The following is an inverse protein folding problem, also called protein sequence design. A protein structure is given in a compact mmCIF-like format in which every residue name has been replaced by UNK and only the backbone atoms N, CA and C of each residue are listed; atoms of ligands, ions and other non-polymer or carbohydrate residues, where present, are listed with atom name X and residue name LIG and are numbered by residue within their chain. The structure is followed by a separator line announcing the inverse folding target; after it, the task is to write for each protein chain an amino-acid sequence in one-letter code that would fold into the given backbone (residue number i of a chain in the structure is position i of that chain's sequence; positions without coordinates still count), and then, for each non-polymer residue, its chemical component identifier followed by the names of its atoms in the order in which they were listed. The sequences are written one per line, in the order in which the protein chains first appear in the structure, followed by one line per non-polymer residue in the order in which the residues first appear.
data_IF_853712657415
#
_entry.id   IF_853712657415
#
_cell.length_a   1.000
_cell.length_b   1.000
_cell.length_c   1.000
_cell.angle_alpha   90.00
_cell.angle_beta   90.00
_cell.angle_gamma   90.00
#
_symmetry.space_group_name_H-M   'P 1'
#
loop_
_entity.id
_entity.type
_entity.pdbx_description
1 polymer ?
#
# COMPACT_ATOMS: atom_id res chain seq x y z
N UNK A 1 -43.72 7.58 67.19
CA UNK A 1 -44.12 6.87 65.59
C UNK A 1 -43.54 7.70 64.49
N UNK A 2 -42.14 7.49 64.52
CA UNK A 2 -40.75 7.91 63.60
C UNK A 2 -40.98 7.54 62.46
N UNK A 3 -41.06 8.30 61.30
CA UNK A 3 -41.35 7.92 60.06
C UNK A 3 -39.68 8.63 59.48
N UNK A 4 -38.53 7.89 59.12
CA UNK A 4 -37.25 8.48 58.63
C UNK A 4 -37.78 8.50 57.27
N UNK A 5 -37.43 9.69 55.99
CA UNK A 5 -37.10 9.83 55.43
C UNK A 5 -36.10 9.53 54.68
N UNK A 6 -36.15 8.51 53.66
CA UNK A 6 -34.44 8.30 52.91
C UNK A 6 -34.64 8.95 51.63
N UNK A 7 -33.49 9.90 51.91
CA UNK A 7 -33.34 10.50 50.61
C UNK A 7 -32.61 9.98 50.10
N UNK A 8 -32.23 9.28 48.59
CA UNK A 8 -31.31 8.56 47.95
C UNK A 8 -31.17 9.48 46.65
N UNK A 9 -29.58 9.87 47.36
CA UNK A 9 -28.67 11.01 46.36
C UNK A 9 -28.06 9.85 44.93
N UNK A 10 -28.55 10.31 43.93
CA UNK A 10 -28.30 9.70 42.25
C UNK A 10 -27.08 10.55 41.94
N UNK A 11 -26.07 9.30 42.23
CA UNK A 11 -24.70 9.66 42.15
C UNK A 11 -24.55 9.73 39.81
N UNK A 12 -24.62 10.92 40.19
CA UNK A 12 -24.07 10.79 38.05
C UNK A 12 -22.91 10.23 37.82
N UNK A 13 -22.68 9.43 37.81
CA UNK A 13 -21.01 8.96 36.87
C UNK A 13 -21.18 9.61 35.79
N UNK A 14 -20.40 10.33 35.21
CA UNK A 14 -20.10 11.00 34.09
C UNK A 14 -18.77 10.41 34.06
N UNK A 15 -19.26 9.19 32.86
CA UNK A 15 -18.10 8.46 32.37
C UNK A 15 -17.44 9.95 31.01
N UNK A 16 -16.31 9.95 31.50
CA UNK A 16 -15.61 10.65 30.39
C UNK A 16 -15.08 10.04 29.39
N UNK A 17 -15.74 9.69 28.74
CA UNK A 17 -15.16 8.42 27.47
C UNK A 17 -14.00 9.65 26.56
N UNK A 18 -13.18 8.95 26.87
CA UNK A 18 -11.88 8.95 26.27
C UNK A 18 -11.76 8.78 25.25
N UNK A 19 -12.50 9.66 24.02
CA UNK A 19 -11.80 9.50 22.66
C UNK A 19 -10.42 9.14 22.18
N UNK A 20 -10.06 7.85 22.19
CA UNK A 20 -8.57 7.58 21.67
C UNK A 20 -9.03 8.44 20.41
N UNK A 21 -7.75 8.93 19.95
CA UNK A 21 -7.79 9.75 18.27
C UNK A 21 -8.26 8.97 17.21
N UNK A 22 -8.18 8.98 16.32
CA UNK A 22 -7.86 8.06 15.53
C UNK A 22 -6.61 7.22 15.37
N UNK A 23 -6.39 5.97 15.61
CA UNK A 23 -5.10 5.29 15.05
C UNK A 23 -5.00 6.17 13.43
N UNK A 24 -3.91 5.86 13.35
CA UNK A 24 -3.54 6.10 11.82
C UNK A 24 -4.26 5.29 10.61
N UNK A 25 -4.48 3.96 11.43
CA UNK A 25 -5.14 2.78 10.71
C UNK A 25 -6.86 3.22 10.47
N UNK A 26 -7.33 3.74 10.25
CA UNK A 26 -8.90 4.53 10.16
C UNK A 26 -8.85 4.52 8.63
N UNK A 27 -9.69 4.30 7.89
CA UNK A 27 -10.23 4.56 6.62
C UNK A 27 -9.80 5.57 5.74
N UNK A 28 -10.33 6.82 6.58
CA UNK A 28 -10.55 8.39 6.22
C UNK A 28 -8.69 8.59 5.89
N UNK A 29 -7.99 8.53 7.32
CA UNK A 29 -6.53 8.54 7.12
C UNK A 29 -5.86 8.13 6.42
N UNK A 30 -6.50 6.52 5.91
CA UNK A 30 -5.86 5.83 4.58
C UNK A 30 -5.87 6.35 3.60
N UNK A 31 -7.24 7.37 3.41
CA UNK A 31 -7.73 7.54 1.88
C UNK A 31 -6.93 8.81 2.03
N UNK A 32 -6.66 9.31 3.07
CA UNK A 32 -5.58 10.74 2.79
C UNK A 32 -4.52 10.58 2.47
N UNK A 33 -3.80 9.25 2.68
CA UNK A 33 -2.24 9.08 1.74
C UNK A 33 -2.06 8.57 0.38
N UNK A 34 -3.15 8.06 0.22
CA UNK A 34 -3.86 7.05 -1.28
C UNK A 34 -2.61 8.37 -2.49
N UNK A 35 -1.60 7.93 -2.96
CA UNK A 35 -1.51 8.64 -3.70
C UNK A 35 -1.91 8.63 -5.15
N UNK A 36 -2.26 10.01 -6.17
CA UNK A 36 -2.72 9.85 -7.00
C UNK A 36 -1.98 9.54 -8.59
N UNK A 37 -0.34 9.58 -8.24
CA UNK A 37 0.20 8.93 -9.08
C UNK A 37 1.02 8.02 -8.61
N UNK A 38 1.17 6.66 -8.40
CA UNK A 38 2.42 6.08 -7.54
C UNK A 38 3.92 6.03 -8.24
N UNK A 39 3.66 6.11 -9.39
CA UNK A 39 5.04 6.34 -10.21
C UNK A 39 5.75 8.26 -10.48
N UNK A 40 4.68 9.00 -9.99
CA UNK A 40 5.59 10.58 -9.48
C UNK A 40 6.76 10.26 -9.06
N UNK A 41 6.85 9.21 -7.76
CA UNK A 41 7.97 9.42 -6.91
C UNK A 41 9.41 8.74 -7.78
N UNK A 42 8.86 8.49 -9.06
CA UNK A 42 10.02 7.74 -9.58
C UNK A 42 10.91 9.17 -10.52
N UNK A 43 10.17 10.35 -10.57
CA UNK A 43 10.54 11.29 -11.05
C UNK A 43 11.57 11.99 -9.72
N UNK A 44 11.52 11.73 -8.49
CA UNK A 44 12.35 11.94 -7.26
C UNK A 44 13.00 11.13 -7.25
N UNK A 45 13.50 9.94 -7.31
CA UNK A 45 13.86 8.35 -7.15
C UNK A 45 15.12 8.95 -8.34
N UNK A 46 14.85 9.26 -9.40
CA UNK A 46 16.21 9.69 -10.42
C UNK A 46 16.82 10.82 -9.94
N UNK A 47 15.61 11.86 -10.20
CA UNK A 47 16.46 13.65 -9.76
C UNK A 47 17.32 13.31 -8.76
N UNK A 48 16.72 12.72 -7.40
CA UNK A 48 17.35 13.05 -5.91
C UNK A 48 18.53 12.12 -6.38
N UNK A 49 18.97 11.29 -7.58
CA UNK A 49 20.33 10.31 -7.41
C UNK A 49 19.97 9.02 -7.01
N UNK A 50 18.71 8.43 -6.65
CA UNK A 50 18.76 6.82 -6.25
C UNK A 50 19.05 5.95 -6.74
N UNK A 51 18.87 6.08 -8.36
CA UNK A 51 19.11 5.27 -9.22
C UNK A 51 20.49 5.30 -9.65
N UNK A 52 21.42 6.23 -9.15
CA UNK A 52 23.01 5.77 -9.30
C UNK A 52 23.56 4.49 -8.39
N UNK A 53 22.41 4.52 -7.21
CA UNK A 53 23.07 3.10 -5.88
C UNK A 53 22.42 2.49 -6.46
N UNK A 54 21.00 2.87 -6.27
CA UNK A 54 19.71 1.17 -6.52
C UNK A 54 19.06 1.08 -7.72
N UNK A 55 19.53 -0.45 -7.92
CA UNK A 55 18.80 -0.67 -9.26
C UNK A 55 17.46 -0.64 -8.92
N UNK A 56 16.49 -0.60 -9.71
CA UNK A 56 15.06 -1.18 -10.07
C UNK A 56 14.89 -2.23 -11.42
N UNK A 57 14.82 -3.49 -11.29
CA UNK A 57 14.66 -4.60 -12.03
C UNK A 57 15.67 -4.43 -12.76
N UNK A 58 17.11 -4.77 -12.50
CA UNK A 58 18.00 -4.29 -13.16
C UNK A 58 18.40 -3.37 -13.97
N UNK A 59 17.86 -2.56 -13.48
CA UNK A 59 18.02 -0.69 -14.03
C UNK A 59 18.60 -0.01 -13.09
N UNK A 60 19.70 0.47 -13.15
CA UNK A 60 20.26 1.56 -12.36
C UNK A 60 22.14 0.64 -11.78
N UNK A 61 22.02 1.41 -10.66
CA UNK A 61 23.42 1.02 -10.26
C UNK A 61 23.14 -0.17 -9.79
N UNK A 62 25.32 -0.59 -8.99
CA UNK A 62 24.69 -1.94 -8.10
C UNK A 62 25.68 -2.12 -6.89
N UNK A 63 25.33 -0.38 -6.46
CA UNK A 63 26.26 -0.34 -5.47
C UNK A 63 25.21 -0.53 -4.19
N UNK A 64 24.46 0.17 -4.06
CA UNK A 64 22.95 -0.90 -3.52
C UNK A 64 22.22 -1.77 -4.27
N UNK A 65 20.99 -2.54 -3.15
CA UNK A 65 20.84 -3.13 -3.75
C UNK A 65 19.35 -3.24 -4.49
N UNK A 66 19.30 -4.06 -5.59
CA UNK A 66 18.11 -3.69 -6.76
C UNK A 66 16.31 -3.72 -5.78
N UNK A 67 15.79 -2.73 -5.53
CA UNK A 67 14.78 -2.45 -4.68
C UNK A 67 13.42 -2.56 -5.52
N UNK A 68 13.51 -3.31 -6.79
CA UNK A 68 12.74 -4.20 -7.42
C UNK A 68 12.16 -5.56 -7.47
N UNK A 69 12.92 -6.20 -6.45
CA UNK A 69 13.27 -7.96 -6.10
C UNK A 69 12.87 -7.56 -4.63
N UNK A 70 11.58 -6.96 -4.68
CA UNK A 70 10.72 -7.65 -3.23
C UNK A 70 11.31 -7.05 -2.01
N UNK A 71 12.65 -6.27 -1.84
CA UNK A 71 13.67 -6.42 -0.73
C UNK A 71 12.52 -5.23 0.25
N UNK A 72 11.96 -4.44 -0.37
CA UNK A 72 10.52 -3.39 0.55
C UNK A 72 9.07 -4.28 0.41
N UNK A 73 8.84 -5.50 0.60
CA UNK A 73 7.85 -5.94 0.44
C UNK A 73 7.02 -6.16 1.75
N UNK A 74 6.97 -4.67 2.32
CA UNK A 74 6.64 -4.45 3.14
C UNK A 74 5.50 -3.36 3.85
N UNK A 75 5.04 -2.70 5.14
CA UNK A 75 3.89 -1.84 5.10
C UNK A 75 4.75 -0.36 4.75
N UNK A 76 4.32 0.62 4.60
CA UNK A 76 4.68 2.13 3.79
C UNK A 76 5.65 2.70 4.58
N UNK A 77 5.15 2.50 6.34
CA UNK A 77 5.82 3.19 7.22
C UNK A 77 6.93 2.43 8.09
N UNK A 78 7.17 0.87 7.59
CA UNK A 78 8.12 0.11 7.43
C UNK A 78 9.44 0.28 6.46
N UNK A 79 8.57 0.60 5.15
CA UNK A 79 10.19 0.95 4.40
C UNK A 79 10.59 2.96 4.99
N UNK A 80 10.25 3.20 5.29
CA UNK A 80 10.60 4.86 6.19
C UNK A 80 11.25 4.16 7.16
N UNK A 81 11.29 2.96 7.97
CA UNK A 81 12.47 2.41 9.11
C UNK A 81 13.52 1.86 8.42
N UNK A 82 12.84 0.68 7.21
CA UNK A 82 14.06 0.71 6.50
C UNK A 82 15.27 1.49 6.09
N UNK A 83 14.79 2.51 5.27
CA UNK A 83 15.28 3.98 4.82
C UNK A 83 16.63 4.36 6.09
N UNK A 84 15.28 4.12 7.41
CA UNK A 84 16.07 4.86 8.61
C UNK A 84 17.15 4.59 8.93
N UNK A 85 16.89 2.63 8.60
CA UNK A 85 18.42 1.75 9.69
C UNK A 85 19.49 1.97 8.65
N UNK A 86 19.04 2.05 7.17
CA UNK A 86 20.23 1.93 5.95
C UNK A 86 21.26 3.59 6.13
N UNK A 87 20.59 4.40 6.80
CA UNK A 87 21.15 5.79 6.53
C UNK A 87 22.26 5.52 6.70
N UNK A 88 23.18 5.41 8.18
CA UNK A 88 24.27 4.92 8.11
C UNK A 88 25.37 4.47 6.99
N UNK A 89 24.87 3.62 6.24
CA UNK A 89 25.74 2.94 5.00
C UNK A 89 25.44 3.96 4.12
N UNK A 90 24.27 4.50 4.09
CA UNK A 90 24.19 5.17 2.74
C UNK A 90 25.05 6.55 3.22
N UNK A 91 25.25 7.16 4.18
CA UNK A 91 26.28 8.36 4.79
C UNK A 91 27.58 8.14 3.92
N UNK A 92 28.18 6.61 4.49
CA UNK A 92 29.14 5.94 4.23
C UNK A 92 29.53 6.46 2.70
N UNK A 93 28.93 5.58 1.79
CA UNK A 93 29.10 5.78 0.49
C UNK A 93 28.58 6.97 -0.18
N UNK A 94 27.90 7.83 0.74
CA UNK A 94 27.60 9.32 0.12
C UNK A 94 29.28 10.31 0.41
N UNK A 95 29.88 9.67 1.18
CA UNK A 95 30.72 10.23 1.58
C UNK A 95 32.26 9.99 0.14
N UNK A 96 32.20 8.46 0.36
CA UNK A 96 33.00 8.24 -0.17
C UNK A 96 33.28 8.16 -2.00
N UNK A 97 32.28 8.18 -2.52
CA UNK A 97 31.31 9.09 -3.82
C UNK A 97 31.48 10.89 -3.84
N UNK A 98 31.63 11.00 -2.80
CA UNK A 98 31.44 12.44 -2.68
C UNK A 98 30.49 13.05 -2.79
N UNK A 99 29.20 12.55 -2.54
CA UNK A 99 27.96 13.18 -3.41
C UNK A 99 27.25 13.52 -1.67
N UNK A 100 27.01 14.56 -2.39
CA UNK A 100 25.81 15.26 -0.98
C UNK A 100 24.45 14.67 -0.95
N UNK A 101 24.17 14.40 0.27
CA UNK A 101 22.85 13.43 0.69
C UNK A 101 21.66 14.33 0.16
N UNK A 102 20.60 13.99 -0.88
CA UNK A 102 19.41 14.61 -0.92
C UNK A 102 18.42 14.99 0.01
N UNK A 103 17.76 16.45 0.06
CA UNK A 103 16.91 16.81 0.75
C UNK A 103 15.65 16.80 0.40
N UNK A 104 14.50 16.18 1.25
CA UNK A 104 13.40 16.42 0.54
C UNK A 104 12.34 17.37 1.17
N UNK A 105 11.26 17.85 0.19
CA UNK A 105 10.23 18.10 0.79
C UNK A 105 8.95 17.33 1.14
N UNK A 106 8.21 17.41 1.91
CA UNK A 106 7.27 16.41 2.49
C UNK A 106 6.54 15.76 1.30
N UNK A 107 6.25 16.80 0.07
CA UNK A 107 5.63 16.16 -1.20
C UNK A 107 5.98 15.56 -1.73
N UNK A 108 7.56 15.68 -1.97
CA UNK A 108 8.68 15.53 -2.85
C UNK A 108 8.55 13.78 -1.77
N UNK A 109 8.51 13.63 -0.64
CA UNK A 109 8.96 12.51 0.25
C UNK A 109 7.97 11.55 -0.11
N UNK A 110 6.67 11.76 -0.17
CA UNK A 110 5.48 11.02 0.17
C UNK A 110 5.32 10.36 -1.06
N UNK A 111 5.63 10.94 -2.45
CA UNK A 111 5.64 10.58 -3.91
C UNK A 111 6.61 9.45 -4.06
N UNK A 112 8.04 9.72 -3.24
CA UNK A 112 8.99 8.66 -3.02
C UNK A 112 8.80 7.34 -2.17
N UNK A 113 8.36 7.77 -1.19
CA UNK A 113 8.29 6.55 -0.20
C UNK A 113 7.34 5.52 -0.89
N UNK A 114 5.93 6.11 -1.72
CA UNK A 114 4.92 6.09 -2.54
C UNK A 114 5.17 4.80 -3.55
N UNK A 115 6.35 5.83 -4.58
CA UNK A 115 6.97 4.65 -5.41
C UNK A 115 7.53 3.82 -5.34
N UNK A 116 8.03 4.20 -4.21
CA UNK A 116 9.00 2.12 -3.65
C UNK A 116 8.26 1.35 -3.38
N UNK A 117 6.77 1.91 -2.30
CA UNK A 117 5.96 0.83 -1.82
C UNK A 117 5.17 0.09 -3.44
N UNK A 118 5.01 1.50 -4.47
CA UNK A 118 4.55 0.66 -5.95
C UNK A 118 5.11 -0.47 -6.37
N UNK A 119 6.20 -0.32 -6.51
CA UNK A 119 7.76 -1.73 -6.63
C UNK A 119 7.58 -2.89 -6.14
N UNK A 120 7.19 -2.98 -4.90
CA UNK A 120 7.15 -3.97 -4.09
C UNK A 120 5.24 -4.29 -4.85
N UNK A 121 4.24 -3.97 -5.46
CA UNK A 121 3.53 -3.87 -6.01
C UNK A 121 3.47 -5.04 -7.39
N UNK A 122 4.50 -4.69 -7.90
CA UNK A 122 4.94 -5.47 -8.66
C UNK A 122 5.00 -6.97 -8.61
N UNK A 123 4.53 -8.10 -8.95
CA UNK A 123 4.94 -9.48 -9.25
C UNK A 123 6.23 -9.51 -10.18
N UNK A 124 6.69 -11.00 -9.70
CA UNK A 124 8.22 -11.63 -10.76
C UNK A 124 7.51 -11.39 -11.73
N UNK A 125 8.87 -11.29 -12.50
CA UNK A 125 8.61 -11.27 -14.24
C UNK A 125 8.08 -13.05 -14.28
N UNK A 126 6.93 -13.14 -15.55
CA UNK A 126 6.28 -14.23 -15.41
C UNK A 126 7.54 -15.81 -16.48
N UNK A 127 7.19 -16.67 -15.90
CA UNK A 127 8.09 -17.49 -16.87
C UNK A 127 7.01 -18.33 -17.49
N UNK A 128 7.39 -18.52 -19.02
CA UNK A 128 6.77 -18.96 -20.00
C UNK A 128 6.59 -20.65 -20.00
N UNK A 129 7.61 -21.13 -19.45
CA UNK A 129 7.56 -22.82 -19.20
C UNK A 129 6.71 -23.36 -18.24
N UNK A 130 6.48 -22.32 -17.10
CA UNK A 130 6.00 -22.62 -16.00
C UNK A 130 4.39 -21.91 -16.56
N UNK A 131 4.19 -21.01 -17.16
CA UNK A 131 3.11 -20.75 -17.82
C UNK A 131 2.22 -22.20 -18.35
N UNK A 132 3.11 -22.82 -19.88
CA UNK A 132 2.81 -24.09 -20.46
C UNK A 132 2.11 -24.86 -19.80
N UNK A 133 3.05 -25.10 -18.30
CA UNK A 133 2.30 -26.23 -17.26
C UNK A 133 1.19 -26.26 -17.09
N UNK A 134 0.88 -24.70 -16.17
CA UNK A 134 -0.36 -24.21 -15.49
C UNK A 134 -1.14 -24.82 -16.71
N UNK A 135 -1.15 -23.75 -18.11
CA UNK A 135 -2.02 -23.46 -19.32
C UNK A 135 -2.56 -25.38 -19.29
N UNK A 136 -1.89 -25.84 -18.95
CA UNK A 136 -2.25 -27.61 -19.55
C UNK A 136 -3.50 -27.60 -18.16
N UNK A 137 -2.38 -27.93 -17.02
CA UNK A 137 -2.66 -28.68 -15.65
C UNK A 137 -4.51 -27.77 -15.22
N UNK A 138 -4.34 -26.82 -15.36
CA UNK A 138 -5.65 -25.47 -15.09
C UNK A 138 -6.63 -25.96 -16.83
N UNK A 139 -6.30 -26.80 -17.37
CA UNK A 139 -7.75 -27.20 -18.33
C UNK A 139 -7.50 -25.98 -19.51
N UNK A 140 -7.02 -24.62 -19.43
CA UNK A 140 -7.40 -23.79 -20.48
C UNK A 140 -7.45 -24.01 -21.38
N UNK A 141 -6.49 -25.01 -22.23
CA UNK A 141 -6.41 -25.18 -23.56
C UNK A 141 -7.18 -26.22 -23.71
N UNK A 142 -8.36 -27.01 -23.12
CA UNK A 142 -10.08 -27.68 -23.44
C UNK A 142 -10.60 -27.07 -24.34
N UNK A 143 -11.16 -25.45 -23.83
CA UNK A 143 -11.48 -24.33 -24.14
C UNK A 143 -11.04 -23.66 -24.98
N UNK A 144 -10.25 -23.23 -24.63
CA UNK A 144 -9.37 -21.94 -25.70
C UNK A 144 -8.22 -22.61 -26.36
N UNK A 145 -8.45 -21.84 -27.57
CA UNK A 145 -6.88 -21.63 -28.86
C UNK A 145 -5.51 -20.59 -28.67
N UNK A 146 -4.65 -21.34 -28.91
CA UNK A 146 -3.24 -20.40 -28.53
C UNK A 146 -2.48 -21.31 -29.46
N UNK A 147 -1.66 -20.55 -30.62
CA UNK A 147 -1.21 -20.56 -31.66
C UNK A 147 -1.65 -21.58 -32.64
N UNK A 148 -3.34 -21.93 -32.68
CA UNK A 148 -3.32 -22.85 -33.54
C UNK A 148 -3.94 -23.91 -33.07
N UNK A 149 -3.62 -24.61 -31.46
CA UNK A 149 -4.06 -25.18 -30.91
C UNK A 149 -4.56 -24.87 -29.57
N UNK A 150 -5.47 -26.25 -29.40
CA UNK A 150 -7.00 -26.62 -28.24
C UNK A 150 -8.13 -26.36 -28.26
N UNK A 151 -8.87 -25.78 -28.00
CA UNK A 151 -10.45 -25.97 -27.83
C UNK A 151 -11.31 -24.46 -28.75
N UNK A 152 -12.05 -24.61 -29.04
CA UNK A 152 -12.75 -23.58 -29.70
C UNK A 152 -14.16 -23.19 -28.83
N UNK A 153 -14.23 -23.66 -27.61
CA UNK A 153 -15.50 -23.06 -27.04
C UNK A 153 -15.24 -21.64 -26.19
N UNK A 154 -14.19 -21.21 -26.08
CA UNK A 154 -13.74 -19.88 -25.59
C UNK A 154 -12.90 -19.16 -26.50
N UNK A 155 -13.07 -17.77 -26.73
CA UNK A 155 -12.49 -17.17 -27.88
C UNK A 155 -11.01 -17.59 -28.06
N UNK A 156 -10.37 -17.78 -29.20
CA UNK A 156 -8.54 -18.03 -29.25
C UNK A 156 -8.00 -16.64 -28.56
N UNK A 157 -6.72 -17.07 -27.51
CA UNK A 157 -5.98 -15.76 -26.83
C UNK A 157 -4.64 -15.29 -27.43
N UNK A 158 -4.89 -15.98 -29.00
CA UNK A 158 -3.73 -15.24 -29.77
C UNK A 158 -3.41 -13.63 -29.66
N UNK A 159 -4.47 -12.79 -29.30
CA UNK A 159 -4.41 -11.60 -28.94
C UNK A 159 -3.76 -10.99 -27.86
N UNK A 160 -3.92 -11.66 -26.67
CA UNK A 160 -3.27 -11.53 -25.77
C UNK A 160 -1.88 -11.60 -25.88
N UNK A 161 -0.97 -11.99 -27.18
CA UNK A 161 0.61 -12.34 -26.64
C UNK A 161 0.97 -10.82 -27.26
N UNK A 162 0.01 -9.76 -27.69
CA UNK A 162 0.76 -8.31 -27.64
C UNK A 162 0.51 -7.63 -26.09
N UNK A 163 0.00 -7.87 -24.96
CA UNK A 163 -0.30 -7.36 -23.89
C UNK A 163 1.27 -7.39 -23.21
N UNK A 164 2.07 -6.84 -22.55
CA UNK A 164 3.15 -6.75 -21.81
C UNK A 164 2.42 -7.31 -20.20
N UNK A 165 1.48 -6.29 -20.00
CA UNK A 165 1.15 -6.31 -18.43
C UNK A 165 -0.14 -7.49 -17.99
N UNK A 166 0.17 -8.09 -17.18
CA UNK A 166 -0.65 -8.78 -16.14
C UNK A 166 -1.76 -8.71 -16.06
N UNK A 167 -2.35 -7.55 -16.33
CA UNK A 167 -3.32 -6.52 -16.20
C UNK A 167 -4.90 -7.08 -17.19
N UNK A 168 -4.18 -6.97 -18.78
CA UNK A 168 -4.95 -7.28 -19.47
C UNK A 168 -6.10 -8.75 -19.28
N UNK A 169 -5.02 -9.98 -19.19
CA UNK A 169 -5.64 -10.61 -18.50
C UNK A 169 -6.39 -10.98 -17.45
N UNK A 170 -5.91 -9.59 -16.53
CA UNK A 170 -6.89 -10.26 -14.83
C UNK A 170 -8.17 -9.50 -15.37
N UNK A 171 -8.24 -8.41 -16.34
CA UNK A 171 -9.24 -7.70 -16.72
C UNK A 171 -10.28 -8.51 -17.47
N UNK A 172 -9.91 -9.29 -18.31
CA UNK A 172 -10.36 -10.00 -19.06
C UNK A 172 -10.99 -11.68 -18.42
N UNK A 173 -10.14 -12.16 -17.69
CA UNK A 173 -10.68 -12.84 -16.80
C UNK A 173 -12.09 -12.28 -15.70
N UNK A 174 -12.31 -11.51 -15.08
CA UNK A 174 -13.15 -10.65 -15.10
C UNK A 174 -14.18 -10.53 -15.51
N UNK A 175 -14.04 -9.76 -16.73
CA UNK A 175 -15.13 -9.51 -17.81
C UNK A 175 -15.82 -10.67 -18.25
N UNK A 176 -15.11 -11.94 -18.42
CA UNK A 176 -15.78 -13.38 -18.65
C UNK A 176 -15.88 -14.61 -17.76
N UNK A 177 -15.45 -14.07 -16.22
CA UNK A 177 -15.46 -15.09 -15.56
C UNK A 177 -16.72 -15.70 -15.04
N UNK A 178 -17.57 -15.11 -15.09
CA UNK A 178 -19.42 -15.51 -14.73
C UNK A 178 -19.49 -16.29 -16.42
N UNK A 179 -19.45 -15.73 -17.33
CA UNK A 179 -19.92 -16.85 -18.35
C UNK A 179 -18.88 -18.23 -18.48
N UNK A 180 -17.28 -17.85 -17.88
CA UNK A 180 -16.87 -18.86 -18.21
C UNK A 180 -17.25 -20.36 -17.36
N UNK A 181 -17.57 -19.61 -15.95
CA UNK A 181 -18.20 -20.61 -14.48
C UNK A 181 -19.23 -21.36 -14.88
N UNK A 182 -20.17 -20.45 -15.58
CA UNK A 182 -21.62 -21.17 -15.81
C UNK A 182 -20.84 -21.90 -16.96
N UNK A 183 -20.26 -21.82 -18.28
CA UNK A 183 -20.16 -23.06 -19.12
C UNK A 183 -18.73 -24.21 -18.59
N UNK A 184 -18.06 -24.40 -17.81
CA UNK A 184 -17.75 -24.68 -16.52
C UNK A 184 -18.14 -25.84 -15.90
N UNK A 185 -19.50 -25.27 -15.49
CA UNK A 185 -20.54 -25.91 -14.50
C UNK A 185 -21.22 -26.80 -15.51
N UNK A 186 -21.78 -26.41 -16.41
CA UNK A 186 -22.42 -27.13 -17.72
C UNK A 186 -21.46 -28.43 -18.07
N UNK A 187 -20.21 -28.33 -18.39
CA UNK A 187 -19.47 -29.24 -19.20
C UNK A 187 -18.73 -30.20 -17.58
N UNK A 188 -19.33 -29.92 -16.75
CA UNK A 188 -18.25 -30.71 -15.39
C UNK A 188 -16.80 -30.38 -15.23
N UNK A 189 -16.41 -29.15 -15.63
CA UNK A 189 -14.94 -28.68 -15.74
C UNK A 189 -14.98 -28.07 -14.26
N UNK A 190 -13.93 -28.66 -13.71
CA UNK A 190 -13.43 -27.87 -12.24
C UNK A 190 -13.02 -26.45 -12.89
N UNK A 191 -13.63 -25.32 -11.61
CA UNK A 191 -13.03 -24.04 -11.81
C UNK A 191 -11.78 -24.11 -11.50
N UNK A 192 -10.54 -23.75 -11.85
CA UNK A 192 -9.27 -24.04 -12.02
C UNK A 192 -8.79 -22.43 -10.62
N UNK A 193 -8.36 -22.97 -10.02
CA UNK A 193 -7.92 -21.88 -9.12
C UNK A 193 -6.61 -21.33 -9.63
N UNK A 194 -6.40 -19.92 -8.91
CA UNK A 194 -5.10 -18.57 -9.68
C UNK A 194 -4.40 -18.59 -7.90
N UNK A 195 -3.41 -18.74 -8.19
CA UNK A 195 -2.22 -18.79 -6.79
C UNK A 195 -1.14 -18.19 -7.55
N UNK A 196 -0.31 -17.60 -6.45
CA UNK A 196 1.23 -17.11 -6.64
C UNK A 196 1.34 -16.38 -7.80
N UNK A 197 2.43 -16.93 -8.84
CA UNK A 197 2.44 -16.13 -9.87
C UNK A 197 1.84 -16.60 -11.15
N UNK A 198 0.75 -17.52 -11.29
CA UNK A 198 0.14 -17.68 -11.90
C UNK A 198 -0.03 -17.28 -13.38
N UNK A 199 -0.44 -15.67 -12.79
CA UNK A 199 -1.24 -14.86 -13.81
C UNK A 199 -0.25 -13.98 -14.83
N UNK A 200 0.61 -13.93 -14.24
CA UNK A 200 1.99 -13.33 -15.00
C UNK A 200 2.51 -14.86 -15.71
N UNK A 201 2.69 -15.68 -14.87
CA UNK A 201 3.58 -16.93 -16.22
C UNK A 201 2.38 -17.46 -17.04
N UNK A 202 1.29 -18.05 -17.01
CA UNK A 202 0.30 -18.11 -17.97
C UNK A 202 0.32 -16.85 -19.38
N UNK A 203 0.66 -15.61 -19.18
CA UNK A 203 0.77 -14.92 -19.81
C UNK A 203 1.89 -14.34 -20.65
N UNK A 204 3.06 -15.09 -19.70
CA UNK A 204 4.11 -15.26 -20.30
C UNK A 204 4.28 -16.55 -21.29
N UNK A 205 3.42 -17.19 -21.13
CA UNK A 205 3.46 -18.48 -22.10
C UNK A 205 2.45 -17.80 -23.69
N UNK A 206 1.75 -17.21 -22.74
CA UNK A 206 0.49 -16.83 -23.93
C UNK A 206 1.53 -15.95 -25.12
N UNK A 207 2.28 -15.37 -24.44
CA UNK A 207 3.35 -14.33 -25.31
C UNK A 207 4.14 -14.93 -25.89
N UNK A 208 4.54 -16.41 -25.61
CA UNK A 208 5.53 -17.04 -26.24
C UNK A 208 4.85 -17.61 -27.54
N UNK A 209 3.95 -18.22 -27.26
CA UNK A 209 3.10 -19.87 -28.24
C UNK A 209 1.91 -18.61 -28.69
N UNK A 210 1.53 -17.30 -28.60
CA UNK A 210 0.38 -17.03 -29.48
C UNK A 210 1.34 -16.58 -31.01
N UNK A 211 0.55 -16.16 -31.69
CA UNK A 211 0.86 -15.19 -33.00
C UNK A 211 0.76 -14.11 -32.87
N UNK A 212 0.48 -13.49 -32.39
CA UNK A 212 0.24 -11.72 -32.10
C UNK A 212 1.30 -10.80 -32.03
N UNK A 213 1.53 -9.72 -32.91
CA UNK A 213 2.79 -8.93 -33.20
C UNK A 213 3.54 -8.64 -32.25
N UNK A 214 4.42 -8.37 -32.28
CA UNK A 214 5.63 -7.98 -31.30
C UNK A 214 5.47 -6.45 -30.73
N UNK A 215 4.20 -5.37 -31.10
CA UNK A 215 3.99 -4.60 -30.25
C UNK A 215 3.32 -4.99 -28.87
N UNK A 216 4.41 -3.81 -28.04
CA UNK A 216 4.33 -4.30 -26.66
C UNK A 216 2.75 -3.22 -26.15
N UNK A 217 1.47 -3.99 -25.40
CA UNK A 217 0.88 -2.95 -25.03
C UNK A 217 0.66 -2.67 -23.64
N UNK A 218 0.82 -1.44 -22.83
CA UNK A 218 1.22 -1.56 -21.30
C UNK A 218 -0.33 -1.01 -20.63
N UNK A 219 -0.70 -1.60 -20.09
CA UNK A 219 -1.36 -1.12 -19.12
C UNK A 219 -1.26 0.10 -18.36
N UNK A 220 -1.88 1.12 -17.91
CA UNK A 220 -1.71 2.17 -17.65
C UNK A 220 -1.58 2.05 -16.05
N UNK A 221 -0.84 2.46 -15.32
CA UNK A 221 -0.49 2.72 -13.58
C UNK A 221 -1.66 2.97 -12.97
N UNK A 222 -2.13 1.92 -12.09
CA UNK A 222 -2.82 2.10 -11.58
C UNK A 222 -3.36 3.59 -10.34
N UNK A 223 -4.51 4.43 -10.52
CA UNK A 223 -4.17 5.40 -9.47
C UNK A 223 -5.31 4.94 -8.42
N UNK A 224 -5.02 4.48 -6.85
CA UNK A 224 -5.77 4.69 -6.33
C UNK A 224 -6.68 5.25 -5.49
N UNK A 225 -6.53 6.66 -5.59
CA UNK A 225 -7.70 7.28 -5.70
C UNK A 225 -8.86 7.46 -6.16
N UNK A 226 -8.52 7.22 -7.69
CA UNK A 226 -9.58 6.27 -8.97
C UNK A 226 -9.87 5.31 -8.32
N UNK A 227 -9.47 4.29 -7.84
CA UNK A 227 -9.92 3.07 -7.66
C UNK A 227 -10.44 3.02 -6.36
N UNK A 228 -10.79 3.85 -5.29
CA UNK A 228 -11.76 4.11 -4.38
C UNK A 228 -13.27 4.65 -5.05
N UNK A 229 -13.11 5.72 -5.62
CA UNK A 229 -14.44 5.70 -6.48
C UNK A 229 -15.14 4.64 -6.99
N UNK A 230 -14.29 3.88 -7.72
CA UNK A 230 -14.61 2.81 -8.26
C UNK A 230 -15.09 1.68 -7.65
N UNK A 231 -14.49 1.58 -6.39
CA UNK A 231 -15.08 0.98 -5.08
C UNK A 231 -16.32 1.14 -4.99
N UNK A 232 -16.33 2.55 -4.54
CA UNK A 232 -17.69 2.48 -4.18
C UNK A 232 -18.48 2.62 -5.55
N UNK A 233 -18.80 3.16 -6.72
CA UNK A 233 -19.51 3.28 -7.86
C UNK A 233 -19.66 2.07 -8.67
N UNK A 234 -18.69 0.95 -8.33
CA UNK A 234 -19.01 -0.32 -8.88
C UNK A 234 -19.58 -0.90 -7.82
N UNK A 235 -20.24 -1.08 -6.54
CA UNK A 235 -21.13 -1.38 -5.66
C UNK A 235 -20.13 -2.44 -4.67
N UNK A 236 -18.92 -2.52 -4.52
CA UNK A 236 -18.32 -2.89 -4.47
C UNK A 236 -18.25 -2.81 -2.70
N UNK A 237 -18.48 -1.55 -2.32
CA UNK A 237 -18.65 -1.53 -0.84
C UNK A 237 -19.87 -1.70 -0.40
N UNK A 238 -20.99 -2.15 -0.97
CA UNK A 238 -22.07 -2.26 -0.25
C UNK A 238 -22.16 -4.20 0.13
N UNK A 239 -21.08 -4.64 -0.13
CA UNK A 239 -20.67 -5.77 0.38
C UNK A 239 -19.69 -6.18 1.43
N UNK A 240 -18.31 -5.20 0.18
CA UNK A 240 -17.07 -5.61 1.50
C UNK A 240 -17.05 -4.46 2.02
N UNK A 241 -16.56 -4.43 3.45
CA UNK A 241 -15.38 -3.28 4.27
C UNK A 241 -14.19 -3.21 3.68
N UNK A 242 -13.89 -1.98 4.00
CA UNK A 242 -12.49 -1.27 4.39
C UNK A 242 -12.53 -1.18 5.78
N UNK A 243 -11.63 -2.14 6.55
CA UNK A 243 -11.22 -1.49 7.96
C UNK A 243 -12.59 -1.26 8.73
N UNK A 244 -13.34 -1.99 8.53
CA UNK A 244 -14.93 -1.69 9.24
C UNK A 244 -15.40 -0.70 8.61
N UNK A 245 -15.65 -0.18 7.12
CA UNK A 245 -16.37 0.64 6.56
C UNK A 245 -16.81 -0.06 5.54
N UNK A 246 -17.86 -0.01 5.17
CA UNK A 246 -18.89 -0.49 4.43
C UNK A 246 -19.75 -1.83 4.49
N UNK A 247 -19.86 -2.72 3.39
CA UNK A 247 -20.55 -3.77 3.43
C UNK A 247 -20.07 -4.68 4.66
N UNK A 248 -21.24 -6.16 5.34
CA UNK A 248 -20.46 -6.90 6.24
C UNK A 248 -20.61 -8.29 5.48
N UNK A 249 -21.04 -8.49 4.16
CA UNK A 249 -21.71 -9.39 3.50
C UNK A 249 -20.33 -10.55 3.30
N UNK A 250 -19.17 -9.71 2.44
CA UNK A 250 -18.17 -10.19 1.89
C UNK A 250 -17.11 -9.86 3.23
N UNK A 251 -16.08 -10.54 3.25
CA UNK A 251 -15.14 -9.84 4.16
C UNK A 251 -14.61 -8.54 4.33
N UNK A 252 -13.71 -7.84 4.82
CA UNK A 252 -13.11 -6.61 5.16
C UNK A 252 -11.66 -7.23 4.23
N UNK A 253 -11.93 -6.14 3.25
CA UNK A 253 -10.45 -6.44 2.08
C UNK A 253 -9.46 -5.90 2.66
N UNK A 254 -9.54 -4.89 3.26
CA UNK A 254 -8.30 -4.42 4.21
C UNK A 254 -7.35 -5.14 4.81
N UNK A 255 -8.27 -5.94 5.34
CA UNK A 255 -7.58 -6.92 6.23
C UNK A 255 -7.31 -8.06 5.55
N UNK A 256 -8.42 -8.69 4.79
CA UNK A 256 -8.17 -10.28 4.21
C UNK A 256 -7.29 -10.50 3.27
N UNK A 257 -7.51 -9.09 2.33
CA UNK A 257 -6.55 -9.36 1.33
C UNK A 257 -5.42 -8.77 1.21
N UNK A 258 -4.10 -9.53 0.85
CA UNK A 258 -2.76 -8.97 0.85
C UNK A 258 -1.96 -9.69 0.00
N UNK A 259 -0.74 -8.95 -0.78
CA UNK A 259 0.28 -9.52 -1.59
C UNK A 259 -0.14 -8.52 -2.38
N UNK A 260 0.80 -8.63 -3.73
CA UNK A 260 1.18 -8.00 -5.10
C UNK A 260 -0.09 -7.71 -5.76
N UNK A 261 -0.51 -6.91 -6.95
CA UNK A 261 -1.36 -7.22 -7.83
C UNK A 261 -1.98 -8.33 -8.28
N UNK A 262 -0.87 -9.62 -8.60
CA UNK A 262 -1.59 -10.41 -9.48
C UNK A 262 -1.78 -11.43 -8.49
N UNK A 263 -1.13 -11.13 -6.94
CA UNK A 263 -2.22 -11.98 -5.57
C UNK A 263 -3.49 -11.40 -5.82
N UNK A 264 -3.50 -9.94 -5.39
CA UNK A 264 -5.18 -9.70 -5.84
C UNK A 264 -6.20 -10.06 -6.84
N UNK A 265 -5.10 -10.16 -7.84
CA UNK A 265 -5.97 -10.63 -9.39
C UNK A 265 -6.70 -11.62 -9.09
N UNK A 266 -6.01 -12.99 -8.80
CA UNK A 266 -6.07 -14.54 -8.11
C UNK A 266 -7.34 -14.23 -7.10
N UNK A 267 -7.05 -13.69 -6.01
CA UNK A 267 -8.13 -14.11 -5.22
C UNK A 267 -9.04 -13.27 -5.81
N UNK A 268 -9.85 -12.27 -6.59
CA UNK A 268 -10.59 -12.17 -7.41
C UNK A 268 -11.01 -13.13 -7.75
N UNK A 269 -10.68 -13.66 -8.79
CA UNK A 269 -11.24 -14.71 -9.58
C UNK A 269 -11.23 -15.87 -8.92
N UNK A 270 -10.78 -16.37 -7.76
CA UNK A 270 -11.35 -17.49 -6.94
C UNK A 270 -12.09 -17.07 -6.03
N UNK A 271 -12.55 -15.95 -6.46
CA UNK A 271 -13.55 -15.15 -4.80
C UNK A 271 -14.88 -15.22 -5.85
N UNK A 272 -14.75 -14.86 -7.41
CA UNK A 272 -15.81 -14.64 -8.56
C UNK A 272 -17.32 -15.30 -8.14
N UNK A 273 -17.60 -16.76 -8.49
CA UNK A 273 -18.33 -17.10 -7.88
C UNK A 273 -19.39 -17.01 -7.13
N UNK A 274 -18.70 -16.74 -5.79
CA UNK A 274 -19.18 -16.33 -4.54
C UNK A 274 -20.07 -15.16 -4.63
N UNK A 275 -19.26 -14.26 -5.15
CA UNK A 275 -19.42 -12.91 -5.58
C UNK A 275 -20.57 -12.91 -6.64
N UNK A 276 -20.68 -13.37 -7.51
CA UNK A 276 -21.81 -13.05 -8.76
C UNK A 276 -23.10 -14.30 -8.22
N UNK A 277 -23.11 -15.23 -7.31
CA UNK A 277 -24.04 -15.15 -6.59
C UNK A 277 -24.87 -14.61 -5.79
N UNK A 278 -23.92 -13.83 -5.06
CA UNK A 278 -24.65 -12.73 -3.78
C UNK A 278 -25.22 -11.75 -4.57
N UNK A 279 -24.32 -11.20 -6.26
CA UNK A 279 -24.93 -9.75 -6.72
C UNK A 279 -26.13 -10.24 -7.37
N UNK A 280 -26.34 -11.95 -7.96
CA UNK A 280 -27.47 -12.28 -8.52
C UNK A 280 -28.57 -11.86 -7.67
N UNK A 281 -29.04 -12.41 -6.61
CA UNK A 281 -29.37 -12.52 -5.34
C UNK A 281 -30.17 -11.09 -5.50
N UNK A 282 -29.47 -10.00 -5.12
CA UNK A 282 -29.41 -8.85 -4.91
C UNK A 282 -29.90 -7.65 -5.86
N UNK A 283 -30.16 -8.33 -6.75
CA UNK A 283 -29.99 -7.38 -8.35
C UNK A 283 -28.89 -6.77 -8.91
N UNK A 284 -28.42 -6.97 -8.36
CA UNK A 284 -26.53 -6.24 -8.63
C UNK A 284 -26.02 -7.14 -9.89
N UNK A 285 -25.95 -6.49 -11.33
CA UNK A 285 -25.07 -6.53 -12.38
C UNK A 285 -23.65 -6.75 -11.93
N UNK A 286 -23.08 -7.48 -12.34
CA UNK A 286 -21.31 -7.83 -13.00
C UNK A 286 -20.78 -6.74 -13.31
N UNK A 287 -20.10 -5.69 -12.46
CA UNK A 287 -19.76 -4.46 -13.15
C UNK A 287 -18.41 -4.71 -14.36
N UNK A 288 -18.82 -4.17 -15.46
CA UNK A 288 -18.02 -4.29 -15.96
C UNK A 288 -16.88 -3.01 -15.99
N UNK A 289 -15.23 -3.50 -15.99
CA UNK A 289 -14.31 -2.71 -15.52
C UNK A 289 -13.38 -2.73 -17.07
N UNK A 290 -12.91 -1.80 -17.65
CA UNK A 290 -11.85 -2.15 -18.87
C UNK A 290 -9.85 -1.99 -17.89
N UNK A 291 -9.12 -2.07 -18.96
CA UNK A 291 -7.99 -2.07 -18.29
C UNK A 291 -7.66 -1.12 -17.03
N UNK A 292 -7.53 0.15 -17.70
CA UNK A 292 -7.08 1.16 -16.71
C UNK A 292 -8.19 1.13 -15.37
N UNK A 293 -9.26 1.02 -15.18
CA UNK A 293 -9.84 0.96 -14.43
C UNK A 293 -9.98 -0.50 -13.10
N UNK A 294 -9.63 -1.49 -13.70
CA UNK A 294 -9.27 -2.78 -13.32
C UNK A 294 -7.80 -2.28 -12.44
N UNK A 295 -6.77 -1.71 -13.33
CA UNK A 295 -5.95 -1.05 -12.51
C UNK A 295 -5.63 -0.37 -11.55
N UNK A 296 -6.51 1.01 -11.55
CA UNK A 296 -7.11 1.89 -10.52
C UNK A 296 -7.74 0.62 -9.41
N UNK A 297 -8.36 -0.24 -9.37
CA UNK A 297 -8.85 -0.75 -8.18
C UNK A 297 -8.36 -1.79 -7.64
N UNK A 298 -7.32 -2.44 -8.22
CA UNK A 298 -6.68 -2.89 -7.71
C UNK A 298 -5.68 -2.24 -6.75
N UNK A 299 -4.91 -1.36 -7.38
CA UNK A 299 -3.77 -0.43 -7.14
C UNK A 299 -4.65 0.13 -5.79
N UNK A 300 -6.05 0.29 -5.34
CA UNK A 300 -6.36 0.96 -4.06
C UNK A 300 -6.45 -0.74 -3.46
N UNK A 301 -6.90 -1.54 -3.82
CA UNK A 301 -6.73 -2.25 -2.71
C UNK A 301 -5.31 -3.01 -1.94
N UNK A 302 -4.32 -3.26 -3.11
CA UNK A 302 -3.18 -3.05 -2.49
C UNK A 302 -2.70 -2.42 -1.80
N UNK A 303 -2.96 -0.72 -1.69
CA UNK A 303 -2.83 0.41 -0.76
C UNK A 303 -2.93 0.12 0.62
N UNK A 304 -4.21 -0.75 0.80
CA UNK A 304 -4.29 -0.40 2.25
C UNK A 304 -3.69 -1.68 3.02
N UNK A 305 -2.62 -2.47 2.32
CA UNK A 305 -1.12 -2.91 2.85
C UNK A 305 -0.42 -1.87 3.97
N UNK A 306 -0.50 -0.13 3.42
CA UNK A 306 0.02 0.70 3.74
C UNK A 306 0.68 0.91 5.45
N UNK A 307 0.01 0.89 6.07
CA UNK A 307 -0.25 0.69 7.76
C UNK A 307 -1.06 -0.63 8.16
N UNK A 308 0.16 -1.22 7.81
CA UNK A 308 -0.29 -2.64 8.90
C UNK A 308 0.98 -3.41 9.67
N UNK A 309 0.80 -3.52 10.93
CA UNK A 309 -0.39 -3.09 11.78
C UNK A 309 -0.38 -1.83 12.27
N UNK A 310 -1.82 -1.78 12.25
CA UNK A 310 -2.28 -0.89 12.91
C UNK A 310 -1.12 0.16 14.15
N UNK A 311 -0.62 1.70 13.77
CA UNK A 311 0.23 1.83 14.72
C UNK A 311 -0.40 2.50 16.41
N UNK A 312 0.25 2.79 16.72
CA UNK A 312 -0.02 2.45 18.35
C UNK A 312 0.84 3.53 19.19
N UNK A 313 0.55 4.86 19.87
CA UNK A 313 1.27 5.80 20.56
C UNK A 313 1.81 5.18 21.77
N UNK A 314 1.08 4.64 22.35
CA UNK A 314 2.11 3.82 23.92
C UNK A 314 3.13 3.09 23.71
N UNK A 315 3.24 2.07 22.73
CA UNK A 315 3.85 1.67 21.85
C UNK A 315 5.10 1.94 21.30
N UNK A 316 4.38 3.25 20.61
CA UNK A 316 5.49 4.04 20.03
C UNK A 316 6.40 5.29 21.13
N UNK A 317 5.52 5.32 22.45
CA UNK A 317 6.50 5.89 23.38
C UNK A 317 7.55 5.07 24.10
N UNK A 318 7.47 3.96 24.12
CA UNK A 318 8.13 2.64 24.16
C UNK A 318 9.34 2.74 23.62
N UNK A 319 9.26 2.32 21.90
CA UNK A 319 9.90 2.67 21.28
C UNK A 319 11.36 3.63 21.21
N UNK A 320 10.44 5.42 21.72
CA UNK A 320 10.72 6.98 21.40
C UNK A 320 12.06 6.61 22.86
N UNK A 321 11.51 5.96 24.02
CA UNK A 321 12.47 5.58 25.40
C UNK A 321 13.71 4.40 25.00
N UNK A 322 13.20 3.34 24.55
CA UNK A 322 14.04 2.42 24.59
C UNK A 322 15.22 2.32 23.38
N UNK A 323 14.68 3.32 22.12
CA UNK A 323 15.83 3.98 20.95
C UNK A 323 16.65 4.97 21.45
N UNK A 324 16.74 5.19 23.03
CA UNK A 324 17.15 6.42 23.50
C UNK A 324 16.85 8.16 23.01
N UNK A 325 15.95 8.06 22.33
CA UNK A 325 15.42 9.18 21.47
C UNK A 325 15.75 10.35 22.05
N UNK A 326 14.86 10.22 23.64
CA UNK A 326 14.91 11.22 24.64
C UNK A 326 16.13 11.69 24.97
N UNK A 327 17.51 10.85 24.59
CA UNK A 327 18.49 11.79 25.02
C UNK A 327 18.65 12.93 24.20
N UNK A 328 18.71 13.21 23.08
CA UNK A 328 18.42 14.68 22.63
C UNK A 328 17.77 15.57 22.40
N UNK A 329 16.83 14.95 21.94
CA UNK A 329 15.54 15.32 21.88
C UNK A 329 14.25 15.51 22.76
N UNK A 330 13.96 16.32 23.20
CA UNK A 330 12.53 16.89 24.30
C UNK A 330 11.44 16.30 23.99
N UNK A 331 10.50 15.40 24.65
CA UNK A 331 8.77 15.47 24.41
C UNK A 331 8.47 15.50 25.78
N UNK A 332 6.98 15.13 25.95
CA UNK A 332 6.14 15.58 27.03
C UNK A 332 6.27 14.71 27.96
N UNK A 333 7.38 14.86 28.99
CA UNK A 333 7.83 14.55 30.02
C UNK A 333 9.02 13.71 30.20
N UNK A 334 9.44 13.80 28.68
CA UNK A 334 10.73 12.98 28.53
C UNK A 334 11.54 13.96 27.93
N UNK A 335 12.71 13.81 27.88
CA UNK A 335 14.55 14.06 27.66
C UNK A 335 14.82 15.28 27.89
N UNK A 336 16.11 15.47 26.91
CA UNK A 336 16.61 16.98 27.35
C UNK A 336 17.28 17.87 25.75
N UNK A 337 17.34 18.75 26.34
CA UNK A 337 17.41 19.82 24.90
C UNK A 337 18.89 20.25 24.15
N UNK A 338 19.21 18.63 23.79
CA UNK A 338 20.02 18.66 22.40
C UNK A 338 19.56 19.19 21.49
N UNK A 339 18.51 18.70 20.73
CA UNK A 339 18.15 18.88 19.82
C UNK A 339 16.90 19.75 20.18
N UNK A 340 15.81 20.06 19.08
CA UNK A 340 14.36 20.65 19.26
C UNK A 340 13.70 19.77 20.49
N UNK A 341 12.36 20.08 20.90
CA UNK A 341 11.30 19.51 21.40
C UNK A 341 10.34 19.32 20.49
N UNK A 342 10.18 17.86 19.91
CA UNK A 342 9.69 17.31 18.84
C UNK A 342 8.35 17.45 19.06
N UNK A 343 7.52 17.73 20.07
CA UNK A 343 6.07 17.74 20.54
C UNK A 343 5.85 19.61 19.92
N UNK A 344 6.79 20.20 19.98
CA UNK A 344 6.92 21.62 19.43
C UNK A 344 6.78 22.32 18.17
N UNK A 345 7.80 21.17 17.53
CA UNK A 345 8.34 21.63 16.19
C UNK A 345 7.14 22.07 15.47
N UNK A 346 6.59 22.53 14.97
CA UNK A 346 5.59 22.79 13.51
C UNK A 346 5.45 21.84 12.54
N UNK A 347 6.82 22.06 11.56
CA UNK A 347 7.42 20.46 10.11
C UNK A 347 6.77 19.42 10.35
N UNK A 348 6.34 18.76 12.06
CA UNK A 348 6.19 17.48 12.33
C UNK A 348 4.67 16.89 12.72
N UNK A 349 3.66 17.83 11.54
CA UNK A 349 1.98 17.66 11.75
C UNK A 349 1.33 16.20 11.04
N UNK A 350 2.21 15.78 10.55
CA UNK A 350 2.00 14.75 9.22
C UNK A 350 3.07 12.99 9.42
N UNK A 351 2.58 12.46 9.61
CA UNK A 351 3.46 10.75 9.22
C UNK A 351 5.18 10.85 7.56
N UNK A 352 3.94 11.73 6.58
CA UNK A 352 5.35 12.16 5.72
C UNK A 352 6.28 12.79 5.97
N UNK A 353 5.70 14.28 7.14
CA UNK A 353 6.51 15.11 7.71
C UNK A 353 7.62 14.80 8.63
N UNK A 354 7.04 14.32 9.22
CA UNK A 354 8.01 13.26 10.23
C UNK A 354 9.58 12.58 9.44
N UNK A 355 9.03 11.71 8.91
CA UNK A 355 10.07 10.73 8.15
C UNK A 355 11.16 12.08 7.52
N UNK A 356 10.47 13.07 6.34
CA UNK A 356 11.14 13.88 5.77
C UNK A 356 12.34 14.45 6.47
N UNK A 357 11.49 14.95 7.85
CA UNK A 357 12.69 15.54 8.94
C UNK A 357 13.45 15.00 9.20
N UNK A 358 13.34 13.42 9.77
CA UNK A 358 14.35 12.52 9.93
C UNK A 358 15.24 12.56 9.02
N UNK A 359 14.95 11.97 7.49
CA UNK A 359 16.02 11.81 6.01
C UNK A 359 17.02 13.09 6.33
N UNK A 360 16.33 14.47 6.22
CA UNK A 360 16.69 15.41 6.05
C UNK A 360 17.64 15.79 7.02
N UNK A 361 17.48 15.65 8.35
CA UNK A 361 18.33 15.97 9.40
C UNK A 361 19.73 14.47 10.54
N UNK A 362 19.21 13.53 9.83
CA UNK A 362 20.26 12.70 9.50
C UNK A 362 21.52 12.93 9.81
N UNK A 363 22.25 13.18 8.85
CA UNK A 363 23.41 13.42 8.54
C UNK A 363 24.34 14.57 9.61
N UNK A 364 23.67 15.55 10.80
CA UNK A 364 23.41 16.08 11.63
C UNK A 364 23.14 15.15 13.36
N UNK A 365 22.25 14.19 13.04
CA UNK A 365 21.99 13.21 13.66
C UNK A 365 23.75 12.31 14.17
N UNK A 366 23.76 11.81 12.97
CA UNK A 366 24.82 10.95 12.86
C UNK A 366 26.40 11.42 13.33
N UNK A 367 26.63 12.76 13.16
CA UNK A 367 27.82 13.93 13.46
C UNK A 367 27.78 13.63 15.45
N UNK A 368 26.42 14.31 15.57
CA UNK A 368 26.45 14.56 17.15
C UNK A 368 26.22 12.98 17.93
N UNK A 369 25.77 11.65 17.32
CA UNK A 369 25.89 10.65 17.92
C UNK A 369 27.14 10.03 17.87
N UNK A 370 27.80 10.18 16.81
CA UNK A 370 29.43 9.65 16.97
C UNK A 370 29.99 10.48 18.17
N UNK A 371 30.07 11.65 18.36
CA UNK A 371 30.60 12.52 18.85
C UNK A 371 30.27 11.92 20.59
N UNK A 372 28.70 11.28 20.93
CA UNK A 372 28.43 11.05 22.04
C UNK A 372 28.30 10.08 22.09
N UNK A 373 29.41 8.63 21.30
CA UNK A 373 28.81 7.34 21.32
C UNK A 373 27.76 7.11 21.63
N UNK A 374 26.71 7.37 20.70
CA UNK A 374 25.87 6.52 20.98
C UNK A 374 25.58 5.87 19.58
N UNK A 375 25.04 4.68 19.46
CA UNK A 375 24.71 4.05 17.98
C UNK A 375 23.59 4.41 17.58
N UNK A 376 23.80 4.49 16.74
CA UNK A 376 22.69 4.28 15.53
C UNK A 376 21.20 3.85 16.42
N UNK A 377 20.05 3.99 16.41
CA UNK A 377 18.91 3.16 16.94
C UNK A 377 18.44 2.56 15.51
N UNK A 378 18.49 1.35 15.26
CA UNK A 378 17.52 0.25 14.78
C UNK A 378 15.84 -0.08 15.00
N UNK A 379 14.86 0.54 14.14
CA UNK A 379 13.68 0.36 14.05
C UNK A 379 13.33 -1.26 13.40
N UNK A 380 12.35 -1.61 14.03
CA UNK A 380 12.43 -2.95 13.61
C UNK A 380 10.58 -3.30 13.75
N UNK A 381 9.88 -3.77 12.53
CA UNK A 381 8.65 -3.54 12.37
C UNK A 381 7.80 -2.92 12.31
N UNK A 382 6.88 -2.77 12.92
CA UNK A 382 5.90 -1.26 12.94
C UNK A 382 6.37 -0.14 13.94
N UNK A 383 7.64 -0.56 14.77
CA UNK A 383 8.00 0.23 15.34
C UNK A 383 7.90 2.26 14.55
N UNK A 384 8.45 2.48 13.56
CA UNK A 384 8.33 3.26 13.15
C UNK A 384 6.83 3.85 12.71
N UNK A 385 5.85 3.45 12.59
CA UNK A 385 4.54 3.47 12.47
C UNK A 385 4.10 3.58 14.12
N UNK A 386 4.76 2.98 15.04
CA UNK A 386 4.25 3.59 15.89
C UNK A 386 4.80 4.55 17.03
N UNK A 387 6.17 4.66 16.47
CA UNK A 387 6.70 6.09 17.16
C UNK A 387 5.99 7.33 16.48
N UNK A 388 6.13 7.08 15.08
CA UNK A 388 5.30 8.81 14.11
C UNK A 388 4.20 8.96 15.28
N UNK A 389 3.09 7.50 15.34
CA UNK A 389 2.07 8.16 16.27
C UNK A 389 2.07 8.23 17.75
N UNK A 390 3.04 8.12 18.37
CA UNK A 390 3.48 8.76 19.67
C UNK A 390 3.84 10.54 19.04
N UNK A 391 4.51 10.70 18.09
CA UNK A 391 4.99 11.80 18.29
C UNK A 391 3.83 12.87 17.67
N UNK A 392 2.89 12.64 16.98
CA UNK A 392 2.08 13.04 16.44
C UNK A 392 0.98 13.20 17.92
N UNK A 393 0.66 12.11 18.61
CA UNK A 393 -0.49 12.50 19.61
C UNK A 393 -0.01 13.05 20.74
N UNK A 394 1.42 13.24 21.12
CA UNK A 394 2.39 14.08 21.71
C UNK A 394 1.87 15.54 21.75
N UNK A 395 1.68 15.68 20.22
CA UNK A 395 1.75 17.21 19.64
C UNK A 395 -0.21 17.72 19.45
N UNK A 396 -0.65 16.74 19.67
CA UNK A 396 -2.96 17.08 19.22
C UNK A 396 -3.00 17.69 21.02
N UNK A 397 -1.86 17.34 22.12
CA UNK A 397 -2.63 17.67 23.51
C UNK A 397 -3.95 17.03 23.97
N UNK A 398 -4.47 17.33 25.29
CA UNK A 398 -5.52 16.78 25.85
C UNK A 398 -6.67 17.47 24.76
N UNK A 399 -7.14 17.54 23.92
CA UNK A 399 -8.42 17.72 23.47
C UNK A 399 -8.43 18.69 22.25
N UNK A 400 -7.09 18.62 21.14
CA UNK A 400 -7.60 19.01 19.65
C UNK A 400 -8.46 17.34 19.04
N UNK A 401 -9.11 17.51 18.21
CA UNK A 401 -9.72 16.74 17.57
C UNK A 401 -9.36 17.40 15.77
N UNK A 402 -8.95 16.83 15.05
CA UNK A 402 -8.10 17.46 13.54
C UNK A 402 -9.36 17.55 12.72
N UNK A 403 -9.60 18.73 12.84
CA UNK A 403 -10.65 18.88 11.97
C UNK A 403 -10.23 19.51 10.34
N UNK A 404 -10.65 19.30 9.04
CA UNK A 404 -9.20 19.96 8.13
C UNK A 404 -9.24 21.34 8.05
N UNK A 405 -7.91 21.68 7.92
CA UNK A 405 -7.77 23.31 7.93
C UNK A 405 -7.96 23.17 6.25
N UNK A 406 -9.00 24.26 6.17
CA UNK A 406 -9.52 25.02 4.97
C UNK A 406 -8.58 25.88 4.66
N UNK A 407 -7.73 25.67 3.50
CA UNK A 407 -7.51 26.86 2.57
C UNK A 407 -7.48 27.66 1.84
N UNK A 408 -8.56 28.68 2.08
CA UNK A 408 -8.89 29.83 0.74
C UNK A 408 -8.01 30.27 0.40
N UNK A 409 -8.11 30.85 -0.63
CA UNK A 409 -6.90 31.73 -1.08
C UNK A 409 -7.72 33.32 -1.02
N UNK A 410 -6.87 34.73 0.03
CA UNK A 410 -7.81 35.32 0.18
C UNK A 410 -7.25 36.32 -1.26
N UNK A 411 -8.54 37.02 -2.07
CA UNK A 411 -8.22 37.22 -3.68
C UNK A 411 -8.25 38.72 -2.48
N UNK A 412 -6.85 39.35 -3.23
CA UNK A 412 -6.65 40.77 -2.73
C UNK A 412 -7.88 41.47 -3.84
N UNK A 413 -8.46 42.61 -2.73
CA UNK A 413 -9.07 43.95 -3.62
C UNK A 413 -8.31 45.19 -3.92
N UNK A 414 -7.70 45.68 -4.82
CA UNK A 414 -7.62 46.71 -5.11
C UNK A 414 -7.42 46.72 -6.80
#
# INVERSE_FOLDING_TARGET
MNARFLVVGLVLLSGVGLKVPPALGGHEALSALLPGNPLEGSRFFIEKGCLRCHAVQEVGGVTGPDLGRGILNRPLLEIAGVMWNHLPGMEHVFQEKRVVRPTFKPSEMASLIAFLYYLSSLDPPGDAATGARLYRQKGCQTCHSLGGKGGRIGPALDEYSRYASPLFLTTALWENGKAMAEKMREMAVPRPTVEGNDVPDLLAYIRAAGRGGLERVYAPVGNPGRGEKLYRTKYCVDCHSIRGHGGKVGPDLGITVKGSLMRIAGAMWNHGPKMWAEMAQRGIEVPSLNAGQMSDLISYLYFFQFIDPPADAARGRAVYTEKRCGTCHAAPGIGQTVGPDLAKVEELGTPVEVITAMWNHASKMEAVMLEQDIAWPILKGGEMADLIAYLLSARAGPGRSAGPRSSAPQGDRR
#
